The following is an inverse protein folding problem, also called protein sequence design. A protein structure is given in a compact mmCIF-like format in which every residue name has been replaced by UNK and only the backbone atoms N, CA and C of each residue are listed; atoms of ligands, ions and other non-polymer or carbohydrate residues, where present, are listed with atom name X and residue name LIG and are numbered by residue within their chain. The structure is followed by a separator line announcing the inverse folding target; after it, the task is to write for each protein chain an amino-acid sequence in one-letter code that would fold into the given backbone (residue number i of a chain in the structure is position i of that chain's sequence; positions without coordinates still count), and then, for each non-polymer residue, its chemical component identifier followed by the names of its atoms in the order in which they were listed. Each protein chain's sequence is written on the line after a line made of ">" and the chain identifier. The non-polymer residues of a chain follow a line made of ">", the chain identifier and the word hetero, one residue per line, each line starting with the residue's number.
data_IF_817776408619
#
_entry.id   IF_817776408619
#
_cell.length_a   1.000
_cell.length_b   1.000
_cell.length_c   1.000
_cell.angle_alpha   90.00
_cell.angle_beta   90.00
_cell.angle_gamma   90.00
#
_symmetry.space_group_name_H-M   'P 1'
#
loop_
_entity.id
_entity.type
_entity.pdbx_description
1 polymer ?
#
# COMPACT_ATOMS: atom_id res chain seq x y z
N UNK A 1 25.92 67.52 -29.98
CA UNK A 1 24.27 67.25 -29.39
C UNK A 1 23.78 65.67 -29.25
N UNK A 2 24.77 64.69 -29.55
CA UNK A 2 24.19 63.56 -29.62
C UNK A 2 24.79 63.09 -28.31
N UNK A 3 25.61 63.07 -27.55
CA UNK A 3 26.48 63.08 -26.38
C UNK A 3 25.81 62.70 -25.19
N UNK A 4 24.82 63.65 -24.85
CA UNK A 4 23.60 64.18 -23.92
C UNK A 4 22.63 63.38 -23.62
N UNK A 5 22.05 63.15 -25.06
CA UNK A 5 20.90 61.57 -24.80
C UNK A 5 21.01 60.52 -24.26
N UNK A 6 22.35 59.74 -24.59
CA UNK A 6 23.06 58.47 -24.26
C UNK A 6 23.04 58.31 -22.88
N UNK A 7 23.49 59.46 -22.10
CA UNK A 7 23.44 59.58 -20.58
C UNK A 7 21.98 59.96 -19.83
N UNK A 8 21.33 60.54 -20.62
CA UNK A 8 20.03 60.12 -20.02
C UNK A 8 19.33 59.32 -20.04
N UNK A 9 19.67 58.48 -21.12
CA UNK A 9 18.34 56.97 -21.35
C UNK A 9 19.15 55.59 -21.05
N UNK A 10 21.08 55.87 -20.54
CA UNK A 10 21.46 55.13 -19.51
C UNK A 10 20.55 55.33 -18.07
N UNK A 11 20.76 56.29 -17.65
CA UNK A 11 20.34 56.46 -16.50
C UNK A 11 18.96 56.41 -15.90
N UNK A 12 17.87 56.40 -17.07
CA UNK A 12 16.66 56.01 -16.91
C UNK A 12 16.02 54.59 -17.14
N UNK A 13 17.12 53.76 -17.83
CA UNK A 13 17.27 52.19 -17.48
C UNK A 13 17.75 52.06 -16.27
N UNK A 14 18.86 52.21 -15.67
CA UNK A 14 19.35 52.13 -14.07
C UNK A 14 18.23 52.39 -12.94
N UNK A 15 17.70 53.19 -13.48
CA UNK A 15 16.46 53.99 -12.28
C UNK A 15 14.60 52.77 -12.27
N UNK A 16 14.90 52.61 -13.84
CA UNK A 16 14.06 51.10 -14.13
C UNK A 16 14.35 49.59 -13.52
N UNK A 17 15.31 49.45 -13.35
CA UNK A 17 16.17 47.89 -12.66
C UNK A 17 16.40 48.18 -11.33
N UNK A 18 16.48 49.45 -10.73
CA UNK A 18 16.04 49.81 -9.01
C UNK A 18 14.60 49.38 -8.86
N UNK A 19 13.99 49.54 -9.29
CA UNK A 19 12.16 49.54 -9.02
C UNK A 19 11.25 48.54 -9.20
N UNK A 20 12.29 47.60 -9.42
CA UNK A 20 11.76 45.97 -9.04
C UNK A 20 11.36 45.65 -7.48
N UNK A 21 10.36 46.40 -7.06
CA UNK A 21 9.66 45.56 -5.22
C UNK A 21 9.42 44.43 -5.26
N UNK A 22 10.26 43.56 -4.84
CA UNK A 22 10.27 42.24 -4.58
C UNK A 22 8.76 42.33 -3.92
N UNK A 23 7.53 41.86 -4.62
CA UNK A 23 6.19 41.26 -4.38
C UNK A 23 6.75 39.94 -3.47
N UNK A 24 7.07 39.89 -1.99
CA UNK A 24 7.24 38.85 -1.14
C UNK A 24 6.13 37.89 -1.82
N UNK A 25 6.33 36.81 -2.20
CA UNK A 25 5.65 35.82 -2.46
C UNK A 25 4.78 34.86 -1.11
N UNK A 26 3.70 35.22 -0.53
CA UNK A 26 3.46 34.85 0.51
C UNK A 26 3.40 33.33 0.64
N UNK A 27 4.09 32.28 0.10
CA UNK A 27 4.32 30.47 0.07
C UNK A 27 5.71 30.44 1.19
N UNK A 28 6.77 32.07 1.66
CA UNK A 28 7.65 31.70 1.99
C UNK A 28 7.52 31.83 4.10
N UNK A 29 6.35 31.57 4.72
CA UNK A 29 6.42 31.58 5.90
C UNK A 29 6.27 30.56 6.33
N UNK A 30 7.39 29.60 5.74
CA UNK A 30 7.41 28.47 6.41
C UNK A 30 8.13 28.38 7.58
N UNK A 31 7.32 28.12 8.98
CA UNK A 31 8.12 28.33 10.18
C UNK A 31 9.81 27.91 10.18
N UNK A 32 10.52 28.57 11.12
CA UNK A 32 11.75 28.05 11.16
C UNK A 32 11.81 27.23 11.94
N UNK A 33 11.57 25.56 12.06
CA UNK A 33 11.55 24.39 12.42
C UNK A 33 13.33 24.58 12.69
N UNK A 34 14.41 24.25 13.32
CA UNK A 34 15.31 23.88 13.80
C UNK A 34 16.08 22.82 13.45
N UNK A 35 15.72 22.29 12.03
CA UNK A 35 15.73 20.63 11.41
C UNK A 35 17.13 20.31 12.14
N UNK A 36 16.80 19.72 13.60
CA UNK A 36 17.94 19.09 14.10
C UNK A 36 18.58 17.96 12.84
N UNK A 37 19.79 18.13 12.47
CA UNK A 37 20.03 16.84 11.52
C UNK A 37 20.63 15.99 12.00
N UNK A 38 19.13 14.78 12.27
CA UNK A 38 19.20 13.85 12.77
C UNK A 38 20.63 12.93 12.65
N UNK A 39 21.36 12.33 13.35
CA UNK A 39 22.69 11.43 13.18
C UNK A 39 22.13 10.19 12.74
N UNK A 40 22.96 9.66 11.42
CA UNK A 40 22.95 8.64 10.62
C UNK A 40 22.51 7.50 11.34
N UNK A 41 22.38 7.47 12.68
CA UNK A 41 21.93 6.36 13.14
C UNK A 41 20.78 6.39 14.19
N UNK A 42 20.70 7.60 14.44
CA UNK A 42 19.33 7.91 14.97
C UNK A 42 18.44 7.92 14.04
N UNK A 43 18.57 7.78 12.34
CA UNK A 43 17.52 7.84 11.35
C UNK A 43 17.44 6.23 11.32
N UNK A 44 18.47 5.44 11.33
CA UNK A 44 18.12 4.06 10.79
C UNK A 44 17.50 3.29 11.95
N UNK A 45 17.72 3.99 13.35
CA UNK A 45 16.65 2.84 14.33
C UNK A 45 15.35 3.49 14.17
N UNK A 46 14.89 5.08 14.21
CA UNK A 46 13.59 5.53 14.27
C UNK A 46 13.26 4.95 12.72
N UNK A 47 14.04 4.39 11.83
CA UNK A 47 13.36 3.75 10.54
C UNK A 47 12.88 2.47 10.89
N UNK A 48 13.56 1.52 11.79
CA UNK A 48 13.08 0.34 12.43
C UNK A 48 12.06 0.29 12.99
N UNK A 49 12.03 1.31 13.86
CA UNK A 49 10.63 1.09 14.18
C UNK A 49 9.69 1.42 13.79
N UNK A 50 9.48 2.19 12.71
CA UNK A 50 8.18 2.46 11.89
C UNK A 50 8.17 1.39 10.80
N UNK A 51 9.49 0.49 10.25
CA UNK A 51 9.00 -0.88 9.93
C UNK A 51 8.42 -1.94 10.98
N UNK A 52 9.17 -1.99 12.26
CA UNK A 52 7.82 -2.96 12.91
C UNK A 52 6.88 -2.67 13.08
N UNK A 53 5.92 -0.91 13.26
CA UNK A 53 4.96 -0.71 13.01
C UNK A 53 4.46 -1.44 11.99
N UNK A 54 4.69 -1.21 10.63
CA UNK A 54 4.51 -1.69 9.37
C UNK A 54 4.61 -3.44 9.43
N UNK A 55 4.90 -3.99 10.38
CA UNK A 55 4.81 -5.42 10.88
C UNK A 55 6.07 -5.91 9.61
N UNK A 56 7.06 -5.23 9.12
CA UNK A 56 7.94 -5.63 8.19
C UNK A 56 9.27 -5.67 9.34
N UNK A 57 9.91 -6.76 9.23
CA UNK A 57 11.16 -7.17 10.05
C UNK A 57 12.69 -6.18 9.09
N UNK A 58 12.61 -5.97 7.96
CA UNK A 58 13.32 -5.40 7.21
C UNK A 58 12.67 -4.44 6.04
N UNK A 59 13.47 -3.60 5.27
CA UNK A 59 13.02 -2.80 3.84
C UNK A 59 13.26 -3.31 2.96
N UNK A 60 11.65 -3.98 2.25
CA UNK A 60 11.85 -4.90 1.10
C UNK A 60 12.63 -3.91 0.29
N UNK A 61 13.25 -5.17 -0.56
CA UNK A 61 14.29 -4.82 -1.92
C UNK A 61 13.22 -6.02 -3.04
N UNK A 62 12.62 -4.91 -3.88
CA UNK A 62 12.21 -5.54 -4.90
C UNK A 62 13.29 -5.96 -5.75
N UNK A 63 13.40 -6.89 -7.11
CA UNK A 63 13.33 -7.04 -8.36
C UNK A 63 12.87 -6.53 -9.14
N UNK A 64 12.58 -4.83 -9.27
CA UNK A 64 11.92 -4.25 -10.46
C UNK A 64 12.62 -4.25 -11.30
N UNK A 65 12.32 -4.59 -13.10
CA UNK A 65 11.91 -4.79 -14.25
C UNK A 65 12.21 -3.32 -14.73
N UNK A 66 12.93 -2.04 -14.95
CA UNK A 66 12.95 -1.19 -15.91
C UNK A 66 12.10 -0.39 -15.62
N UNK A 67 10.83 -0.22 -14.49
CA UNK A 67 9.68 0.61 -14.33
C UNK A 67 8.35 0.67 -14.65
N UNK A 68 8.77 -0.44 -15.74
CA UNK A 68 7.05 -1.40 -16.05
C UNK A 68 6.47 -1.85 -15.23
N UNK A 69 5.23 -1.54 -14.77
CA UNK A 69 4.80 -2.50 -14.33
C UNK A 69 4.14 -3.60 -14.59
N UNK A 70 3.89 -4.88 -14.17
CA UNK A 70 3.15 -6.01 -14.48
C UNK A 70 1.94 -5.99 -14.12
N UNK A 71 0.85 -6.95 -14.66
CA UNK A 71 -0.49 -7.09 -14.53
C UNK A 71 -1.00 -6.89 -13.03
N UNK A 72 -0.39 -7.39 -12.00
CA UNK A 72 -0.49 -7.58 -11.03
C UNK A 72 -0.31 -6.19 -9.99
N UNK A 73 0.83 -5.10 -9.68
CA UNK A 73 0.75 -4.10 -9.67
C UNK A 73 -0.31 -3.55 -10.05
N UNK A 74 -0.60 -3.64 -11.40
CA UNK A 74 -1.75 -2.53 -11.94
C UNK A 74 -3.10 -2.87 -11.35
N UNK A 75 -3.38 -4.03 -11.28
CA UNK A 75 -4.31 -4.49 -10.47
C UNK A 75 -4.59 -3.91 -9.33
N UNK A 76 -3.60 -4.54 -8.31
CA UNK A 76 -3.24 -3.75 -7.20
C UNK A 76 -3.66 -2.31 -6.76
N UNK A 77 -2.81 -1.56 -7.92
CA UNK A 77 -3.53 -0.23 -7.81
C UNK A 77 -4.70 0.39 -7.74
N UNK A 78 -5.34 -0.32 -8.98
CA UNK A 78 -6.71 -0.49 -9.60
C UNK A 78 -7.75 -0.48 -7.91
N UNK A 79 -7.54 -1.51 -7.25
CA UNK A 79 -7.95 -2.05 -6.09
C UNK A 79 -7.84 -0.99 -4.77
N UNK A 80 -6.75 -0.48 -4.78
CA UNK A 80 -6.07 0.80 -3.85
C UNK A 80 -6.83 2.07 -4.12
N UNK A 81 -6.69 2.37 -5.89
CA UNK A 81 -7.22 3.46 -6.33
C UNK A 81 -9.54 3.50 -5.79
N UNK A 82 -9.52 2.08 -5.95
CA UNK A 82 -11.45 1.87 -5.42
C UNK A 82 -11.23 2.67 -3.80
N UNK A 83 -11.10 1.39 -3.17
CA UNK A 83 -10.60 2.31 -1.64
C UNK A 83 -10.91 3.55 -1.23
N UNK A 84 -9.37 4.50 -2.30
CA UNK A 84 -9.53 5.78 -1.87
C UNK A 84 -10.47 6.93 -2.21
N UNK A 85 -10.94 6.44 -2.99
CA UNK A 85 -12.56 6.77 -3.86
C UNK A 85 -13.79 6.95 -3.09
N UNK A 86 -14.31 5.98 -2.16
CA UNK A 86 -15.07 5.57 -1.20
C UNK A 86 -14.96 7.26 -0.08
N UNK A 87 -14.06 7.57 0.22
CA UNK A 87 -13.73 8.63 0.87
C UNK A 87 -13.80 9.93 0.69
N UNK A 88 -14.04 10.16 -1.01
CA UNK A 88 -13.91 11.39 -1.65
C UNK A 88 -15.10 11.36 -2.52
N UNK A 89 -16.21 12.22 -2.47
CA UNK A 89 -16.95 12.28 -3.42
C UNK A 89 -16.91 12.66 -4.48
N UNK A 90 -16.23 13.41 -4.76
CA UNK A 90 -15.76 14.09 -6.17
C UNK A 90 -14.75 13.00 -7.43
N UNK A 91 -15.73 12.21 -8.16
CA UNK A 91 -15.06 11.54 -8.94
C UNK A 91 -14.93 11.14 -10.53
N UNK A 92 -15.71 12.03 -10.98
CA UNK A 92 -15.85 11.95 -12.34
C UNK A 92 -14.56 12.20 -13.51
N UNK A 93 -13.85 12.61 -12.90
CA UNK A 93 -12.28 13.24 -13.64
C UNK A 93 -11.27 12.16 -14.27
N UNK A 94 -10.77 10.86 -13.01
CA UNK A 94 -10.10 9.64 -12.91
C UNK A 94 -10.45 8.98 -13.29
N UNK A 95 -11.57 8.08 -14.42
CA UNK A 95 -12.15 7.41 -14.97
C UNK A 95 -11.71 6.60 -15.77
N UNK A 96 -10.76 7.48 -16.62
CA UNK A 96 -10.41 7.22 -17.88
C UNK A 96 -9.02 6.95 -18.42
N UNK A 97 -8.04 6.67 -17.45
CA UNK A 97 -6.42 5.87 -17.82
C UNK A 97 -6.21 4.80 -16.99
N UNK A 98 -7.19 3.93 -16.75
CA UNK A 98 -6.81 2.16 -16.45
C UNK A 98 -8.21 1.67 -17.19
N UNK A 99 -7.80 0.93 -18.16
CA UNK A 99 -9.24 0.09 -19.01
C UNK A 99 -9.00 -1.48 -18.96
N UNK A 100 -7.79 -1.87 -18.96
CA UNK A 100 -6.96 -3.23 -18.73
C UNK A 100 -7.40 -4.25 -17.45
N UNK A 101 -7.51 -3.72 -16.67
CA UNK A 101 -7.23 -4.38 -15.08
C UNK A 101 -8.04 -4.45 -14.30
N UNK A 102 -9.42 -3.90 -14.50
CA UNK A 102 -10.73 -3.68 -13.88
C UNK A 102 -11.05 -4.62 -12.67
N UNK A 103 -10.98 -4.57 -11.46
CA UNK A 103 -11.38 -5.42 -10.54
C UNK A 103 -12.71 -5.71 -10.55
N UNK A 104 -13.34 -6.92 -10.76
CA UNK A 104 -14.51 -7.33 -10.68
C UNK A 104 -15.46 -6.75 -9.47
N UNK A 105 -16.92 -6.99 -9.67
CA UNK A 105 -17.79 -6.37 -8.59
C UNK A 105 -17.38 -7.66 -7.30
N UNK A 106 -17.03 -9.12 -7.34
CA UNK A 106 -17.09 -10.03 -6.38
C UNK A 106 -15.58 -9.61 -5.95
N UNK A 107 -14.67 -9.01 -6.35
CA UNK A 107 -13.18 -8.75 -5.90
C UNK A 107 -13.56 -7.58 -5.06
N UNK A 108 -14.08 -6.64 -5.44
CA UNK A 108 -14.57 -5.11 -4.50
C UNK A 108 -15.37 -5.52 -3.26
N UNK A 109 -16.00 -6.60 -3.65
CA UNK A 109 -16.85 -6.84 -2.13
C UNK A 109 -16.08 -7.91 -1.24
N UNK A 110 -15.20 -8.63 -1.56
CA UNK A 110 -13.46 -9.16 -1.28
C UNK A 110 -12.66 -8.19 -0.51
N UNK A 111 -12.45 -7.55 -1.25
CA UNK A 111 -12.06 -5.97 -0.60
C UNK A 111 -12.28 -5.51 0.81
N UNK A 112 -13.67 -5.48 0.66
CA UNK A 112 -14.30 -4.34 1.81
C UNK A 112 -14.10 -4.97 3.21
N UNK A 113 -14.22 -6.00 3.06
CA UNK A 113 -14.12 -7.10 4.23
C UNK A 113 -12.53 -7.46 4.65
N UNK A 114 -11.64 -7.57 3.75
CA UNK A 114 -10.24 -7.72 3.73
C UNK A 114 -9.05 -6.44 4.44
N UNK A 115 -8.36 -6.95 5.51
CA UNK A 115 -7.73 -6.16 5.93
C UNK A 115 -6.41 -6.29 5.44
N UNK A 116 -6.06 -7.16 4.70
CA UNK A 116 -4.63 -7.01 3.72
C UNK A 116 -4.97 -8.09 2.17
N UNK A 117 -4.12 -7.74 0.93
CA UNK A 117 -4.56 -8.62 0.26
C UNK A 117 -3.58 -8.51 -0.69
N UNK A 118 -3.27 -9.74 -1.14
CA UNK A 118 -1.53 -9.64 -1.82
C UNK A 118 -1.68 -10.50 -3.19
N UNK A 119 -0.88 -10.64 -4.24
CA UNK A 119 -0.78 -10.13 -5.33
C UNK A 119 0.77 -11.72 -5.28
N UNK A 120 0.49 -12.87 -6.21
CA UNK A 120 1.68 -13.53 -6.17
C UNK A 120 1.77 -13.48 -7.75
N UNK A 121 3.08 -13.28 -8.31
CA UNK A 121 3.70 -13.47 -9.57
C UNK A 121 4.15 -14.96 -10.17
N UNK A 122 3.53 -15.33 -11.32
CA UNK A 122 4.23 -16.85 -11.87
C UNK A 122 5.41 -16.96 -11.97
N UNK A 123 6.00 -17.95 -10.94
CA UNK A 123 7.28 -18.12 -11.27
C UNK A 123 8.20 -19.49 -12.23
N UNK A 124 6.97 -20.18 -13.00
CA UNK A 124 7.21 -21.12 -14.21
C UNK A 124 5.91 -20.97 -15.02
N UNK A 125 6.62 -20.84 -16.49
CA UNK A 125 6.00 -21.41 -17.20
C UNK A 125 6.78 -22.31 -18.17
N UNK A 126 6.09 -23.93 -18.15
CA UNK A 126 6.31 -24.65 -18.91
C UNK A 126 5.26 -25.08 -19.71
N UNK A 127 5.47 -24.13 -20.91
CA UNK A 127 4.64 -25.39 -22.23
C UNK A 127 5.19 -26.71 -22.01
N UNK A 128 4.50 -27.55 -21.96
CA UNK A 128 5.13 -29.00 -22.02
C UNK A 128 3.58 -29.71 -23.29
N UNK A 129 4.75 -30.47 -23.94
CA UNK A 129 3.94 -31.47 -25.06
C UNK A 129 4.44 -32.77 -24.89
N UNK A 130 2.94 -33.31 -24.46
CA UNK A 130 3.27 -35.17 -23.98
C UNK A 130 3.44 -35.79 -25.68
N UNK A 131 4.27 -36.49 -25.35
CA UNK A 131 3.68 -37.69 -26.02
C UNK A 131 3.56 -38.69 -25.59
N UNK A 132 2.57 -39.85 -25.82
CA UNK A 132 2.57 -39.78 -27.79
C UNK A 132 1.09 -39.13 -27.96
N UNK A 133 0.32 -38.70 -27.12
CA UNK A 133 -1.12 -37.96 -27.17
C UNK A 133 -1.25 -36.50 -27.49
N UNK A 134 0.20 -35.77 -27.48
CA UNK A 134 0.22 -34.27 -28.41
C UNK A 134 -0.73 -33.73 -27.19
N UNK A 135 -0.68 -33.76 -26.10
CA UNK A 135 -1.58 -32.88 -25.24
C UNK A 135 -0.47 -32.04 -24.82
N UNK A 136 -0.86 -30.82 -25.02
CA UNK A 136 -0.75 -29.44 -24.79
C UNK A 136 -1.06 -29.30 -23.09
N UNK A 137 -0.16 -28.53 -22.47
CA UNK A 137 -0.37 -28.17 -21.40
C UNK A 137 0.52 -26.90 -20.74
N UNK A 138 0.44 -25.70 -20.03
CA UNK A 138 0.98 -24.72 -19.21
C UNK A 138 0.71 -24.76 -17.74
N UNK A 139 1.68 -24.63 -17.10
CA UNK A 139 1.76 -24.81 -15.77
C UNK A 139 2.41 -23.17 -14.90
N UNK A 140 1.59 -23.44 -13.90
CA UNK A 140 1.77 -22.09 -12.90
C UNK A 140 1.90 -22.43 -11.59
N UNK A 141 2.87 -21.65 -11.02
CA UNK A 141 3.24 -22.07 -9.56
C UNK A 141 3.46 -20.36 -8.89
N UNK A 142 2.94 -20.51 -7.51
CA UNK A 142 3.20 -19.44 -6.78
C UNK A 142 3.77 -19.83 -5.79
N UNK A 143 4.79 -19.08 -5.22
CA UNK A 143 5.21 -18.74 -3.92
C UNK A 143 4.65 -17.94 -2.94
N UNK A 144 4.15 -18.74 -1.96
CA UNK A 144 3.22 -18.43 -0.86
C UNK A 144 3.74 -18.18 0.66
N UNK A 145 4.96 -18.15 0.57
CA UNK A 145 6.09 -18.67 1.99
C UNK A 145 6.21 -17.32 2.62
N UNK A 146 5.67 -16.00 1.69
CA UNK A 146 5.60 -14.67 2.83
C UNK A 146 4.06 -14.20 3.07
N UNK A 147 3.51 -14.81 3.16
CA UNK A 147 1.86 -15.20 4.08
C UNK A 147 2.25 -15.24 5.36
N UNK A 148 1.47 -13.95 6.29
CA UNK A 148 2.23 -14.23 7.55
C UNK A 148 1.75 -15.60 8.28
N UNK A 149 2.01 -15.94 9.10
CA UNK A 149 1.16 -17.26 9.99
C UNK A 149 0.51 -16.57 10.92
N UNK A 150 -0.63 -17.47 10.81
CA UNK A 150 -1.89 -17.15 11.18
C UNK A 150 -3.35 -15.99 10.75
N UNK A 151 -2.69 -15.55 9.63
CA UNK A 151 -3.30 -15.01 8.29
C UNK A 151 -4.51 -16.00 7.21
N UNK A 152 -5.74 -15.68 7.57
CA UNK A 152 -6.63 -16.53 6.90
C UNK A 152 -7.03 -15.83 5.52
N UNK A 153 -7.15 -16.79 4.52
CA UNK A 153 -7.25 -16.36 2.98
C UNK A 153 -8.75 -16.69 3.15
N UNK A 154 -9.45 -15.77 2.94
CA UNK A 154 -10.96 -15.43 2.39
C UNK A 154 -11.70 -16.01 1.02
N UNK A 155 -10.51 -15.23 0.45
CA UNK A 155 -10.40 -15.28 -0.70
C UNK A 155 -9.67 -15.45 -1.90
N UNK A 156 -8.75 -16.40 -3.28
CA UNK A 156 -7.73 -16.10 -3.78
C UNK A 156 -8.28 -16.59 -5.17
N UNK A 157 -8.37 -16.09 -6.27
CA UNK A 157 -8.46 -15.92 -7.63
C UNK A 157 -6.99 -15.75 -8.51
N UNK A 158 -7.24 -17.35 -9.14
CA UNK A 158 -5.84 -17.09 -10.36
C UNK A 158 -6.85 -16.53 -11.79
N UNK A 159 -5.76 -15.06 -12.53
CA UNK A 159 -5.86 -14.23 -13.56
C UNK A 159 -5.03 -14.42 -14.22
N UNK A 160 -6.15 -15.10 -15.95
CA UNK A 160 -5.08 -15.12 -16.87
C UNK A 160 -6.26 -14.13 -18.01
N UNK A 161 -5.28 -13.79 -18.58
CA UNK A 161 -5.96 -12.87 -20.00
C UNK A 161 -5.63 -13.52 -21.03
N UNK A 162 -6.86 -13.34 -21.75
CA UNK A 162 -7.24 -13.72 -23.22
C UNK A 162 -7.43 -13.11 -24.10
N UNK A 163 -6.74 -12.91 -24.67
CA UNK A 163 -7.13 -11.83 -26.50
C UNK A 163 -7.61 -12.53 -27.28
N UNK A 164 -8.20 -11.89 -28.22
CA UNK A 164 -9.17 -12.17 -29.17
C UNK A 164 -8.19 -13.03 -30.39
N UNK A 165 -8.67 -14.24 -30.71
CA UNK A 165 -7.94 -14.92 -31.54
C UNK A 165 -8.96 -14.46 -33.38
N UNK A 166 -8.03 -13.52 -33.75
CA UNK A 166 -8.42 -13.23 -35.33
C UNK A 166 -8.27 -14.19 -36.29
N UNK A 167 -7.40 -15.49 -36.47
CA UNK A 167 -7.35 -16.25 -37.49
C UNK A 167 -8.24 -17.79 -37.34
N UNK A 168 -9.22 -17.41 -35.92
CA UNK A 168 -10.55 -18.13 -35.72
C UNK A 168 -11.52 -17.73 -35.65
N UNK A 169 -12.66 -18.77 -36.93
CA UNK A 169 -13.91 -17.92 -36.65
C UNK A 169 -14.25 -17.33 -35.56
N UNK A 170 -15.36 -16.24 -35.84
CA UNK A 170 -15.56 -15.71 -34.79
C UNK A 170 -16.50 -16.73 -33.88
N UNK A 171 -17.13 -17.95 -34.18
CA UNK A 171 -18.04 -19.01 -33.51
C UNK A 171 -17.54 -20.48 -33.29
N UNK A 172 -15.75 -19.85 -33.33
CA UNK A 172 -14.77 -21.44 -32.66
C UNK A 172 -15.04 -21.01 -31.49
N UNK A 173 -15.20 -21.70 -30.42
CA UNK A 173 -15.14 -22.32 -29.18
C UNK A 173 -13.68 -23.17 -28.64
N UNK A 174 -13.58 -22.76 -27.32
CA UNK A 174 -12.27 -23.78 -26.92
C UNK A 174 -12.82 -23.93 -25.60
N UNK A 175 -12.39 -24.93 -25.10
CA UNK A 175 -12.79 -25.67 -23.67
C UNK A 175 -11.40 -25.35 -22.53
N UNK A 176 -11.48 -24.47 -21.98
CA UNK A 176 -10.24 -24.29 -21.24
C UNK A 176 -10.78 -25.19 -19.88
N UNK A 177 -9.54 -26.50 -19.36
CA UNK A 177 -9.78 -26.67 -18.24
C UNK A 177 -8.72 -26.19 -17.72
N UNK A 178 -9.08 -25.89 -15.97
CA UNK A 178 -7.55 -25.62 -14.97
C UNK A 178 -7.63 -26.66 -13.86
N UNK A 179 -6.43 -26.95 -13.21
CA UNK A 179 -6.22 -28.45 -12.68
C UNK A 179 -5.48 -28.00 -12.06
N UNK A 180 -5.24 -28.42 -10.53
CA UNK A 180 -4.84 -28.60 -9.61
C UNK A 180 -3.84 -30.01 -9.80
N UNK A 181 -2.59 -28.93 -9.58
CA UNK A 181 -1.33 -30.78 -9.52
C UNK A 181 -1.36 -31.30 -8.61
N UNK A 182 -2.18 -32.84 -8.25
CA UNK A 182 -1.80 -33.77 -7.07
C UNK A 182 -0.86 -34.04 -6.82
N UNK A 183 -0.20 -34.45 -7.51
CA UNK A 183 1.08 -35.85 -7.33
C UNK A 183 2.18 -35.61 -8.88
N UNK A 184 3.79 -35.55 -8.74
CA UNK A 184 4.17 -35.83 -9.92
C UNK A 184 4.91 -37.21 -9.52
N UNK A 185 4.73 -37.61 -10.88
CA UNK A 185 5.52 -39.00 -10.55
C UNK A 185 6.70 -38.88 -11.73
N UNK A 186 8.12 -39.28 -11.63
CA UNK A 186 9.10 -39.67 -12.66
C UNK A 186 8.91 -40.61 -13.80
N UNK A 187 8.20 -42.00 -13.60
CA UNK A 187 7.69 -42.74 -15.02
C UNK A 187 6.30 -42.15 -15.16
N UNK A 188 5.58 -41.45 -15.11
CA UNK A 188 4.17 -41.15 -15.51
C UNK A 188 3.61 -40.19 -15.33
N UNK A 189 2.43 -39.80 -16.86
CA UNK A 189 1.92 -38.67 -15.84
C UNK A 189 1.14 -38.09 -14.46
N UNK A 190 1.42 -36.66 -14.63
CA UNK A 190 0.88 -35.83 -13.64
C UNK A 190 -0.58 -36.02 -12.95
N UNK A 191 -0.51 -36.19 -11.81
CA UNK A 191 -1.73 -36.77 -11.26
C UNK A 191 -2.54 -35.46 -11.28
N UNK A 192 -3.76 -34.99 -11.90
CA UNK A 192 -4.58 -33.70 -11.85
C UNK A 192 -5.82 -33.90 -11.65
N UNK A 193 -6.07 -33.16 -10.52
CA UNK A 193 -7.86 -32.85 -10.24
C UNK A 193 -8.52 -31.44 -10.68
N UNK A 194 -9.24 -31.49 -11.41
CA UNK A 194 -9.91 -30.61 -11.75
C UNK A 194 -10.69 -29.30 -11.63
N UNK A 195 -10.19 -28.49 -11.16
CA UNK A 195 -10.57 -27.32 -10.50
C UNK A 195 -12.20 -26.86 -11.12
N UNK A 196 -12.00 -26.46 -12.41
CA UNK A 196 -13.17 -25.47 -13.48
C UNK A 196 -12.56 -25.94 -14.65
N UNK A 197 -13.73 -26.06 -15.85
CA UNK A 197 -14.12 -25.73 -17.24
C UNK A 197 -14.30 -24.62 -17.55
N UNK A 198 -13.66 -24.29 -18.17
CA UNK A 198 -15.04 -22.82 -19.12
C UNK A 198 -15.06 -22.87 -20.53
N UNK A 199 -15.60 -22.78 -21.30
CA UNK A 199 -15.87 -22.45 -22.80
C UNK A 199 -15.94 -21.18 -22.97
N UNK A 200 -14.94 -20.76 -23.63
CA UNK A 200 -14.48 -19.84 -24.47
C UNK A 200 -14.91 -19.69 -25.91
N UNK A 201 -14.85 -18.28 -25.94
CA UNK A 201 -15.22 -17.85 -27.73
C UNK A 201 -14.02 -17.10 -28.32
N UNK A 202 -13.40 -17.46 -29.17
CA UNK A 202 -12.43 -17.37 -30.02
C UNK A 202 -12.10 -15.54 -30.29
N UNK A 203 -14.05 -15.24 -30.08
CA UNK A 203 -13.11 -13.08 -30.59
C UNK A 203 -13.51 -12.49 -28.62
N UNK A 204 -13.62 -13.50 -27.81
CA UNK A 204 -13.92 -13.00 -26.25
C UNK A 204 -12.21 -12.31 -25.99
N UNK A 205 -12.08 -11.42 -25.54
CA UNK A 205 -10.71 -10.86 -24.86
C UNK A 205 -11.32 -10.32 -23.36
N UNK A 206 -10.48 -10.39 -22.67
CA UNK A 206 -10.08 -9.92 -21.07
C UNK A 206 -9.98 -10.88 -20.02
N UNK A 207 -10.29 -10.48 -18.97
CA UNK A 207 -9.62 -11.26 -17.76
C UNK A 207 -10.41 -12.65 -17.38
N UNK A 208 -9.95 -13.60 -17.21
CA UNK A 208 -10.37 -14.98 -17.11
C UNK A 208 -9.88 -14.91 -15.40
N UNK A 209 -10.97 -15.16 -14.99
CA UNK A 209 -11.04 -15.23 -12.83
C UNK A 209 -11.41 -16.78 -12.70
N UNK A 210 -10.59 -17.77 -11.95
CA UNK A 210 -10.57 -19.28 -11.42
C UNK A 210 -10.27 -18.47 -9.99
N UNK A 211 -11.78 -19.15 -8.94
CA UNK A 211 -11.05 -19.37 -7.28
C UNK A 211 -10.42 -20.72 -7.13
N UNK A 212 -9.47 -19.92 -6.55
CA UNK A 212 -8.65 -21.04 -6.09
C UNK A 212 -8.47 -21.03 -4.28
N UNK A 213 -9.86 -20.44 -3.88
CA UNK A 213 -9.50 -20.45 -2.15
C UNK A 213 -9.54 -21.21 -1.61
N UNK A 214 -10.30 -22.33 -1.86
CA UNK A 214 -9.55 -23.63 -0.68
C UNK A 214 -8.65 -24.46 -1.32
N UNK A 215 -7.85 -23.67 -2.48
CA UNK A 215 -6.43 -24.69 -2.82
C UNK A 215 -5.68 -24.08 -2.17
N UNK A 216 -5.31 -22.51 -1.96
CA UNK A 216 -4.51 -21.72 -1.78
C UNK A 216 -4.23 -21.76 -0.21
N UNK A 217 -5.53 -22.02 0.74
CA UNK A 217 -5.65 -22.06 2.04
C UNK A 217 -4.95 -24.00 2.38
N UNK A 218 -4.93 -24.42 1.63
CA UNK A 218 -4.60 -25.43 1.71
C UNK A 218 -2.99 -25.93 1.46
N UNK A 219 -2.29 -24.65 0.12
CA UNK A 219 -1.03 -24.76 0.16
C UNK A 219 -0.46 -24.00 1.46
N UNK A 220 -0.95 -23.21 1.95
CA UNK A 220 -0.61 -22.11 3.08
C UNK A 220 -0.61 -23.03 4.19
N UNK A 221 -1.51 -24.52 4.60
CA UNK A 221 -1.25 -25.31 5.67
C UNK A 221 -0.23 -26.19 5.20
N UNK A 222 -0.21 -26.63 3.95
CA UNK A 222 0.63 -27.82 4.09
C UNK A 222 1.78 -27.08 2.86
N UNK A 223 2.21 -26.65 2.94
CA UNK A 223 3.20 -26.03 1.77
C UNK A 223 4.00 -26.90 0.39
N UNK A 224 4.11 -28.50 1.36
CA UNK A 224 4.45 -29.51 0.20
C UNK A 224 3.62 -30.20 -1.33
N UNK A 225 2.30 -29.64 -0.32
CA UNK A 225 1.40 -30.11 -1.68
C UNK A 225 1.28 -28.54 -2.61
N UNK A 226 1.82 -27.37 -2.58
CA UNK A 226 1.85 -26.68 -3.61
C UNK A 226 2.74 -26.90 -4.59
N UNK A 227 1.95 -27.87 -5.55
CA UNK A 227 2.53 -28.21 -6.85
C UNK A 227 2.36 -27.49 -7.91
N UNK A 228 1.65 -26.45 -7.47
CA UNK A 228 0.98 -25.39 -8.47
C UNK A 228 -0.30 -26.17 -9.34
N UNK A 229 -0.50 -24.94 -10.90
CA UNK A 229 -1.91 -25.30 -11.74
C UNK A 229 -1.38 -25.75 -12.31
N UNK A 230 -2.16 -26.26 -13.13
CA UNK A 230 -2.04 -26.52 -15.07
C UNK A 230 -2.94 -26.38 -15.65
N UNK A 231 -3.06 -26.03 -16.45
CA UNK A 231 -3.96 -25.16 -17.63
C UNK A 231 -4.07 -26.68 -19.18
N UNK A 232 -5.17 -26.92 -19.62
CA UNK A 232 -5.28 -27.64 -21.23
C UNK A 232 -6.22 -26.61 -21.68
N UNK A 233 -6.12 -26.40 -23.01
CA UNK A 233 -7.14 -26.65 -23.75
C UNK A 233 -7.62 -27.43 -24.97
N UNK A 234 -8.85 -27.12 -25.04
CA UNK A 234 -8.96 -28.41 -26.15
C UNK A 234 -10.40 -27.61 -27.30
N UNK A 235 -10.00 -27.78 -28.87
CA UNK A 235 -10.92 -27.10 -29.12
C UNK A 235 -12.52 -27.86 -29.02
N UNK A 236 -13.29 -27.32 -30.30
CA UNK A 236 -14.88 -27.84 -30.27
C UNK A 236 -14.92 -29.30 -30.79
N UNK A 237 -13.88 -29.47 -31.19
CA UNK A 237 -13.71 -31.77 -31.80
C UNK A 237 -12.74 -32.13 -31.02
N UNK A 238 -12.41 -31.68 -30.20
CA UNK A 238 -11.69 -32.27 -28.83
C UNK A 238 -10.56 -32.41 -28.60
N UNK A 239 -9.29 -31.68 -29.70
CA UNK A 239 -7.83 -31.75 -30.35
C UNK A 239 -7.24 -30.60 -28.96
N UNK A 240 -6.26 -30.88 -28.48
CA UNK A 240 -5.90 -30.62 -27.46
C UNK A 240 -4.49 -29.60 -28.37
N UNK A 241 -4.95 -27.97 -28.28
CA UNK A 241 -3.98 -27.07 -28.43
C UNK A 241 -2.91 -26.36 -27.41
N UNK A 242 -1.98 -25.92 -27.98
CA UNK A 242 -1.21 -24.50 -27.43
C UNK A 242 -2.30 -23.68 -26.62
N UNK A 243 -1.94 -23.30 -25.17
CA UNK A 243 -3.01 -22.03 -24.85
C UNK A 243 -3.28 -20.94 -25.43
N UNK A 244 -1.78 -20.10 -26.03
CA UNK A 244 -1.62 -19.16 -26.75
C UNK A 244 -1.96 -19.12 -28.22
N UNK A 245 -2.52 -20.45 -28.70
CA UNK A 245 -3.49 -20.65 -29.92
C UNK A 245 -4.47 -20.49 -29.77
N UNK A 246 -4.89 -20.34 -28.59
CA UNK A 246 -6.74 -20.05 -27.65
C UNK A 246 -6.39 -18.55 -27.39
N UNK A 247 -5.16 -17.97 -27.58
CA UNK A 247 -5.43 -16.56 -27.18
C UNK A 247 -4.75 -16.11 -25.66
N UNK A 248 -4.56 -17.35 -24.91
CA UNK A 248 -3.82 -17.27 -23.64
C UNK A 248 -2.91 -16.46 -23.30
N UNK A 249 -2.54 -15.28 -22.70
CA UNK A 249 -1.24 -14.76 -22.10
C UNK A 249 -0.40 -15.29 -21.69
N UNK A 250 0.85 -15.53 -21.97
CA UNK A 250 1.45 -16.56 -20.58
C UNK A 250 2.57 -15.17 -20.26
N UNK A 251 3.57 -15.48 -19.54
CA UNK A 251 4.62 -14.88 -18.80
C UNK A 251 5.56 -14.29 -19.99
N UNK A 252 5.42 -14.38 -20.94
CA UNK A 252 6.02 -14.09 -21.87
C UNK A 252 5.76 -12.95 -22.97
N UNK A 253 4.44 -12.94 -22.56
CA UNK A 253 3.23 -11.76 -22.85
C UNK A 253 3.77 -10.62 -22.65
N UNK A 254 2.98 -9.31 -22.54
CA UNK A 254 2.91 -7.99 -22.41
C UNK A 254 2.35 -7.99 -21.13
N UNK A 255 3.39 -7.36 -20.40
CA UNK A 255 3.52 -6.94 -18.93
C UNK A 255 2.25 -6.74 -17.96
N UNK A 256 1.51 -6.15 -19.31
CA UNK A 256 0.06 -5.52 -18.41
C UNK A 256 -1.08 -6.61 -18.49
N UNK A 257 -0.61 -7.85 -19.04
CA UNK A 257 -1.48 -8.90 -19.16
C UNK A 257 -1.10 -10.22 -18.91
N UNK A 258 0.19 -10.45 -18.32
CA UNK A 258 0.80 -11.59 -17.38
C UNK A 258 -0.51 -12.03 -16.60
N UNK A 259 -0.09 -13.51 -16.42
CA UNK A 259 -0.84 -14.05 -15.26
C UNK A 259 -0.62 -14.23 -13.99
N UNK A 260 -1.16 -13.69 -12.77
CA UNK A 260 -1.29 -14.11 -11.49
C UNK A 260 -2.14 -14.52 -10.61
N UNK A 261 -1.61 -14.63 -9.46
CA UNK A 261 -2.31 -14.86 -8.22
C UNK A 261 -2.67 -13.82 -7.29
N UNK A 262 -3.85 -13.56 -7.22
CA UNK A 262 -4.39 -12.44 -5.81
C UNK A 262 -5.40 -13.34 -4.55
N UNK A 263 -4.93 -13.06 -3.55
CA UNK A 263 -5.67 -13.56 -2.32
C UNK A 263 -5.84 -12.38 -1.34
N UNK A 264 -6.81 -12.81 -0.48
CA UNK A 264 -7.41 -11.63 0.09
C UNK A 264 -7.62 -12.23 1.78
N UNK A 265 -6.89 -11.67 2.85
CA UNK A 265 -6.88 -11.66 4.08
C UNK A 265 -7.78 -11.32 4.99
N UNK A 266 -8.03 -11.55 6.18
CA UNK A 266 -8.93 -10.78 7.28
C UNK A 266 -7.97 -11.35 8.21
N UNK A 267 -7.10 -10.12 9.34
CA UNK A 267 -6.79 -10.86 10.38
C UNK A 267 -7.53 -11.09 11.68
N UNK A 268 -6.86 -12.20 11.62
CA UNK A 268 -7.36 -13.45 13.07
C UNK A 268 -7.55 -12.11 14.26
N UNK A 269 -8.27 -11.99 15.08
CA UNK A 269 -8.79 -11.33 15.91
C UNK A 269 -7.84 -11.77 16.65
N UNK A 270 -7.53 -12.87 17.04
CA UNK A 270 -6.59 -14.02 18.05
C UNK A 270 -5.18 -13.35 18.11
N UNK A 271 -4.31 -12.93 17.65
CA UNK A 271 -3.22 -12.29 18.25
C UNK A 271 -3.51 -11.42 19.39
N UNK A 272 -3.03 -12.30 20.47
CA UNK A 272 -2.26 -11.77 22.12
C UNK A 272 -1.77 -10.70 21.45
N UNK A 273 -2.27 -10.08 22.02
CA UNK A 273 -1.11 -8.98 22.30
C UNK A 273 0.26 -9.25 23.30
N UNK A 274 1.29 -9.72 22.23
CA UNK A 274 2.56 -9.83 22.72
C UNK A 274 3.17 -8.28 23.67
N UNK A 275 2.63 -8.53 25.02
CA UNK A 275 3.31 -7.19 25.92
C UNK A 275 4.30 -6.33 25.24
N UNK A 276 4.54 -5.71 24.87
CA UNK A 276 5.53 -4.46 24.24
C UNK A 276 6.82 -4.72 26.08
N UNK A 277 7.56 -5.71 25.84
CA UNK A 277 8.64 -5.65 26.72
C UNK A 277 9.24 -4.57 27.04
N UNK A 278 8.74 -3.69 28.64
CA UNK A 278 9.32 -2.98 29.31
C UNK A 278 10.56 -3.12 28.69
N UNK A 279 11.66 -2.54 28.19
CA UNK A 279 13.32 -3.05 28.37
C UNK A 279 13.69 -2.26 29.56
N UNK A 280 14.10 -2.48 30.45
CA UNK A 280 14.67 -2.19 31.73
C UNK A 280 15.08 -0.62 31.32
N UNK A 281 14.94 0.19 31.90
CA UNK A 281 15.63 1.51 31.95
C UNK A 281 16.59 1.51 32.48
N UNK A 282 17.84 1.76 32.08
CA UNK A 282 19.10 1.87 32.73
C UNK A 282 19.31 3.29 33.30
N UNK A 283 19.02 3.32 34.04
CA UNK A 283 19.57 4.70 34.92
C UNK A 283 20.65 5.62 34.73
N UNK A 284 20.94 6.32 33.30
CA UNK A 284 22.07 7.00 33.50
C UNK A 284 22.06 8.05 34.27
N UNK A 285 22.77 8.13 35.79
CA UNK A 285 22.35 9.51 35.98
C UNK A 285 23.44 10.43 34.92
N UNK A 286 22.42 11.08 34.76
CA UNK A 286 22.95 12.43 33.94
C UNK A 286 23.02 13.49 35.06
N UNK A 287 23.89 14.19 35.39
CA UNK A 287 24.32 15.63 36.46
C UNK A 287 23.74 16.73 35.49
N UNK A 288 22.92 17.21 36.25
CA UNK A 288 22.01 18.51 35.79
C UNK A 288 22.82 19.29 35.57
N UNK A 289 24.15 20.10 34.65
CA UNK A 289 24.38 21.28 34.05
C UNK A 289 23.30 22.17 33.69
N UNK A 290 23.02 22.97 34.59
CA UNK A 290 22.49 24.46 34.64
C UNK A 290 22.87 25.24 33.65
N UNK A 291 22.21 25.23 32.43
CA UNK A 291 22.35 26.02 31.55
C UNK A 291 21.10 27.29 31.50
N UNK A 292 21.65 28.34 32.04
CA UNK A 292 20.84 29.41 32.14
C UNK A 292 20.74 29.94 30.41
N UNK A 293 19.73 29.92 29.89
CA UNK A 293 19.62 30.48 28.67
C UNK A 293 18.74 31.82 28.76
N UNK A 294 19.08 32.27 28.34
CA UNK A 294 19.01 34.02 28.44
C UNK A 294 17.76 34.23 27.73
N UNK A 295 16.74 34.94 28.15
CA UNK A 295 15.72 34.93 27.70
C UNK A 295 14.98 35.05 26.30
N UNK A 296 14.18 34.60 25.88
CA UNK A 296 13.31 35.48 24.85
C UNK A 296 11.59 35.42 24.71
N UNK A 297 11.76 36.56 25.35
CA UNK A 297 10.63 36.99 25.65
C UNK A 297 9.60 37.45 24.08
N UNK A 298 9.14 36.24 23.42
CA UNK A 298 8.12 35.99 22.88
C UNK A 298 7.14 35.05 23.77
N UNK A 299 5.63 36.06 23.73
CA UNK A 299 4.86 35.82 24.77
C UNK A 299 4.17 34.43 23.72
N UNK A 300 4.69 33.12 24.21
CA UNK A 300 3.82 31.77 23.99
C UNK A 300 2.37 31.92 24.75
N UNK A 301 1.31 32.41 24.05
CA UNK A 301 -0.40 32.31 23.65
C UNK A 301 0.25 31.09 23.88
N UNK A 302 -0.17 29.78 24.88
CA UNK A 302 -0.65 28.65 25.23
C UNK A 302 -1.62 28.23 24.13
N UNK A 303 -1.57 27.90 23.01
CA UNK A 303 -2.74 27.56 22.04
C UNK A 303 -3.28 26.86 23.02
N UNK A 304 -5.05 26.51 22.96
CA UNK A 304 -5.70 25.35 23.31
C UNK A 304 -5.21 24.26 22.73
N UNK A 305 -6.29 23.26 23.41
CA UNK A 305 -5.73 21.69 22.68
C UNK A 305 -6.49 21.38 21.22
N UNK A 306 -5.69 21.15 20.30
CA UNK A 306 -6.03 21.20 19.07
C UNK A 306 -5.54 20.33 17.95
N UNK A 307 -5.82 19.94 17.39
CA UNK A 307 -5.39 18.93 16.13
C UNK A 307 -4.70 20.05 15.28
N UNK A 308 -3.03 19.70 14.97
CA UNK A 308 -2.13 20.12 14.08
C UNK A 308 -2.08 19.17 13.14
N UNK A 309 -0.92 19.80 11.79
CA UNK A 309 -0.81 19.48 10.69
C UNK A 309 0.44 18.40 10.79
N UNK A 310 0.66 17.33 10.59
CA UNK A 310 2.05 16.69 10.26
C UNK A 310 1.20 15.71 9.15
N UNK A 311 2.55 15.84 8.00
CA UNK A 311 2.76 15.26 7.12
C UNK A 311 3.56 14.48 6.90
N UNK A 312 4.02 12.92 6.54
CA UNK A 312 4.51 12.12 6.22
C UNK A 312 5.10 11.70 4.87
N UNK A 313 5.89 11.99 4.58
CA UNK A 313 7.04 11.74 3.55
C UNK A 313 7.17 10.31 3.12
N UNK A 314 6.83 9.26 2.49
CA UNK A 314 7.64 7.89 1.98
C UNK A 314 8.81 8.31 1.41
N UNK A 315 8.90 9.50 0.39
CA UNK A 315 10.29 9.80 -0.07
C UNK A 315 10.85 10.40 0.92
N UNK A 316 10.81 11.13 1.51
CA UNK A 316 11.61 11.92 2.77
C UNK A 316 12.37 10.80 3.53
N UNK A 317 11.56 9.38 3.76
CA UNK A 317 12.07 8.38 4.60
C UNK A 317 13.27 7.58 3.83
N UNK A 318 13.13 7.90 2.01
CA UNK A 318 13.76 7.21 1.29
C UNK A 318 13.39 5.98 0.62
N UNK A 319 12.04 5.80 1.21
CA UNK A 319 11.06 4.35 0.85
C UNK A 319 10.55 4.42 -0.50
N UNK A 320 10.53 5.20 -1.16
CA UNK A 320 10.29 5.37 -2.60
C UNK A 320 10.00 4.25 -4.03
N UNK A 321 11.03 3.25 -3.79
CA UNK A 321 11.43 2.45 -3.96
C UNK A 321 10.53 1.29 -4.15
N UNK A 322 10.63 0.88 -2.91
CA UNK A 322 9.34 0.09 -2.59
C UNK A 322 8.06 0.19 -2.57
N UNK A 323 7.25 1.39 -2.01
CA UNK A 323 6.29 2.01 -1.35
C UNK A 323 5.38 2.46 -3.10
N UNK A 324 4.43 1.93 -3.39
CA UNK A 324 3.93 2.31 -4.61
C UNK A 324 2.88 3.18 -4.26
N UNK A 325 1.92 3.20 -3.26
CA UNK A 325 1.10 4.35 -3.33
C UNK A 325 0.73 4.03 -1.72
N UNK A 326 0.52 5.03 -1.22
CA UNK A 326 0.64 6.25 -1.45
C UNK A 326 1.70 7.44 -0.84
N UNK A 327 2.41 8.07 -2.06
CA UNK A 327 3.17 9.02 -1.80
C UNK A 327 3.80 9.68 -0.28
N UNK A 328 2.65 9.63 0.51
CA UNK A 328 2.55 10.46 1.91
C UNK A 328 1.47 9.98 2.21
N UNK A 329 1.03 10.72 3.81
CA UNK A 329 0.04 11.05 4.22
C UNK A 329 -0.09 11.97 5.17
N UNK A 330 -1.02 12.66 5.38
CA UNK A 330 -1.66 13.27 6.84
C UNK A 330 -1.63 12.63 7.84
N UNK A 331 -1.05 12.51 8.53
CA UNK A 331 -0.96 11.76 10.14
C UNK A 331 -1.31 12.42 11.10
N UNK A 332 -1.20 14.10 10.92
CA UNK A 332 -2.04 15.16 11.98
C UNK A 332 -0.93 14.65 13.54
N UNK A 333 -1.38 15.35 14.33
CA UNK A 333 -0.76 15.28 15.63
C UNK A 333 -1.46 15.91 16.67
N UNK A 334 -1.67 15.87 18.37
CA UNK A 334 -2.56 16.75 19.12
C UNK A 334 -1.59 17.25 20.06
N UNK A 335 -1.55 18.94 19.70
CA UNK A 335 -0.81 20.04 20.87
C UNK A 335 -1.68 20.69 21.53
N UNK A 336 -1.13 21.18 22.48
CA UNK A 336 -1.55 22.68 22.95
C UNK A 336 -2.33 22.22 24.45
N UNK A 337 -2.81 23.10 25.62
CA UNK A 337 -3.06 23.00 27.28
C UNK A 337 -4.23 22.23 26.39
N UNK A 338 -4.72 21.94 28.20
CA UNK A 338 -5.75 21.53 28.66
C UNK A 338 -6.01 22.44 29.69
N UNK A 339 -6.78 23.73 29.89
CA UNK A 339 -6.15 24.62 30.89
C UNK A 339 -8.03 25.12 31.08
N UNK A 340 -8.07 25.69 32.20
CA UNK A 340 -9.49 25.92 32.75
C UNK A 340 -10.52 27.30 31.97
N UNK A 341 -11.04 27.25 31.67
CA UNK A 341 -12.14 26.33 31.03
C UNK A 341 -12.20 25.69 30.10
N UNK A 342 -12.36 24.13 29.89
CA UNK A 342 -12.63 23.49 29.44
C UNK A 342 -13.85 23.86 27.89
N UNK A 343 -13.59 24.10 27.37
CA UNK A 343 -14.42 24.76 26.27
C UNK A 343 -14.76 23.21 25.07
N UNK A 344 -16.30 23.59 24.95
CA UNK A 344 -16.74 22.77 23.80
C UNK A 344 -16.00 21.83 22.21
N UNK A 345 -15.14 22.95 22.14
CA UNK A 345 -14.08 22.30 21.20
C UNK A 345 -12.34 21.68 21.54
N UNK A 346 -12.56 21.13 23.00
CA UNK A 346 -11.51 20.64 23.46
C UNK A 346 -11.69 19.20 23.59
N UNK A 347 -13.34 18.93 22.94
CA UNK A 347 -13.82 17.26 23.36
C UNK A 347 -13.38 16.92 24.58
N UNK A 348 -13.55 17.35 25.60
CA UNK A 348 -13.23 17.29 27.43
C UNK A 348 -14.16 16.09 27.85
N UNK A 349 -13.28 14.98 28.90
CA UNK A 349 -14.34 13.88 28.94
C UNK A 349 -14.56 14.33 30.52
N UNK A 350 -15.23 13.53 30.90
CA UNK A 350 -16.02 14.29 32.22
C UNK A 350 -15.01 14.08 33.36
N UNK A 351 -14.17 12.97 32.99
CA UNK A 351 -12.81 13.09 33.96
C UNK A 351 -11.83 14.20 33.58
N UNK A 352 -11.71 14.55 32.90
CA UNK A 352 -10.55 15.74 32.47
C UNK A 352 -11.06 16.93 33.19
N UNK A 353 -12.01 17.04 32.94
CA UNK A 353 -13.23 18.11 33.88
C UNK A 353 -13.24 18.28 35.09
N UNK A 354 -13.33 17.38 35.93
CA UNK A 354 -13.20 17.07 36.90
C UNK A 354 -11.61 17.22 37.86
N UNK A 355 -10.62 16.65 36.77
CA UNK A 355 -9.37 16.84 36.92
C UNK A 355 -8.80 18.09 36.86
N UNK A 356 -9.06 19.14 36.48
CA UNK A 356 -8.90 20.52 35.73
C UNK A 356 -9.29 21.27 37.02
N UNK A 357 -10.42 20.89 37.70
CA UNK A 357 -10.93 21.77 38.75
C UNK A 357 -10.27 21.58 39.84
N UNK A 358 -9.88 19.61 39.56
CA UNK A 358 -9.02 19.29 41.24
C UNK A 358 -7.62 19.90 40.88
N UNK A 359 -7.10 19.93 39.81
CA UNK A 359 -5.52 20.96 39.51
C UNK A 359 -5.46 21.97 40.16
N UNK A 360 -6.58 22.75 39.91
CA UNK A 360 -6.50 24.14 40.40
C UNK A 360 -7.00 24.58 41.54
N UNK A 361 -7.17 23.57 42.67
CA UNK A 361 -7.26 23.61 43.97
C UNK A 361 -6.12 22.70 44.40
N UNK A 362 -5.14 22.22 43.51
CA UNK A 362 -3.99 21.36 44.05
C UNK A 362 -3.38 20.94 43.14
N UNK A 363 -2.79 21.96 42.43
CA UNK A 363 -1.74 21.81 41.38
C UNK A 363 -0.54 21.25 41.43
N UNK A 364 -0.15 21.27 42.80
CA UNK A 364 1.04 20.38 43.27
C UNK A 364 1.08 18.60 42.75
N UNK A 365 -0.20 17.78 43.49
CA UNK A 365 -0.50 16.94 43.23
C UNK A 365 -0.92 15.85 42.55
N UNK A 366 -1.72 17.18 42.06
CA UNK A 366 -3.03 16.36 40.44
C UNK A 366 -2.43 17.27 38.93
N UNK A 367 -1.62 16.60 38.12
CA UNK A 367 -1.55 17.01 36.82
C UNK A 367 -3.10 17.54 35.96
N UNK A 368 -2.24 18.59 35.20
CA UNK A 368 -3.75 19.17 33.74
C UNK A 368 -4.26 18.28 33.37
N UNK A 369 -4.97 17.49 32.49
CA UNK A 369 -5.08 16.71 31.76
C UNK A 369 -4.28 16.70 30.18
N UNK A 370 -4.41 15.85 29.85
CA UNK A 370 -3.05 15.68 28.76
C UNK A 370 -3.91 16.18 27.12
N UNK A 371 -3.58 16.79 26.10
CA UNK A 371 -3.98 16.67 25.08
C UNK A 371 -4.03 15.60 24.06
N UNK A 372 -4.71 14.75 24.02
CA UNK A 372 -4.14 13.47 23.57
C UNK A 372 -5.25 13.25 22.14
N UNK A 373 -5.11 12.05 20.87
CA UNK A 373 -5.81 11.81 19.49
C UNK A 373 -7.38 11.46 20.75
N UNK A 374 -8.62 11.97 20.36
CA UNK A 374 -10.02 10.73 20.78
C UNK A 374 -10.63 10.17 19.39
N UNK A 375 -9.90 10.55 17.82
CA UNK A 375 -10.54 9.61 16.92
C UNK A 375 -9.56 9.39 16.32
N UNK A 376 -8.84 7.91 15.92
CA UNK A 376 -7.69 7.47 14.76
C UNK A 376 -8.23 7.10 13.80
N UNK A 377 -8.30 7.34 12.32
CA UNK A 377 -8.15 6.39 10.92
C UNK A 377 -7.00 5.65 10.90
N UNK A 378 -7.58 4.69 10.21
CA UNK A 378 -6.56 3.69 9.42
C UNK A 378 -5.93 4.67 7.59
N UNK A 379 -4.88 4.13 7.74
CA UNK A 379 -4.07 4.44 5.90
C UNK A 379 -3.96 2.71 5.26
N UNK A 380 -4.07 2.48 3.83
CA UNK A 380 -3.88 1.84 3.28
C UNK A 380 -2.65 1.61 2.67
N UNK A 381 -1.60 1.65 2.59
CA UNK A 381 -0.65 1.35 1.61
C UNK A 381 -0.29 -0.15 0.96
N UNK A 382 0.17 0.42 -0.31
CA UNK A 382 0.45 -0.37 -1.29
C UNK A 382 2.34 -0.65 -1.37
N UNK A 383 2.58 -1.34 -1.57
CA UNK A 383 4.12 -1.80 -1.33
C UNK A 383 4.32 -3.47 -1.76
N UNK A 384 5.88 -3.25 -2.52
CA UNK A 384 5.96 -4.67 -3.20
C UNK A 384 6.71 -5.00 -1.88
N UNK A 385 7.23 -6.82 -1.79
CA UNK A 385 7.72 -7.20 -0.92
C UNK A 385 9.39 -7.77 -1.41
N UNK A 386 10.43 -8.32 -0.50
CA UNK A 386 11.53 -9.26 -1.70
C UNK A 386 11.13 -9.87 -2.41
N UNK A 387 10.44 -10.63 -2.79
CA UNK A 387 9.84 -11.49 -4.04
C UNK A 387 9.37 -10.93 -5.27
N UNK A 388 8.65 -9.25 -4.95
CA UNK A 388 8.29 -8.37 -5.70
C UNK A 388 6.57 -8.65 -6.13
N UNK A 389 6.32 -9.22 -5.39
CA UNK A 389 4.60 -9.33 -4.73
C UNK A 389 4.52 -8.32 -4.34
N UNK A 390 3.18 -7.73 -4.92
CA UNK A 390 2.33 -6.22 -3.87
C UNK A 390 1.71 -6.51 -3.22
N UNK A 391 1.77 -5.91 -2.30
CA UNK A 391 0.61 -6.44 -0.84
C UNK A 391 0.17 -4.62 -1.01
N UNK A 392 -1.22 -5.12 -0.02
CA UNK A 392 -2.03 -3.68 0.00
C UNK A 392 -2.58 -4.24 1.28
N UNK A 393 -2.23 -3.27 2.78
CA UNK A 393 -2.45 -3.22 3.65
C UNK A 393 -2.82 -2.46 4.16
N UNK A 394 -4.02 -2.75 5.31
CA UNK A 394 -4.98 -1.33 6.25
C UNK A 394 -3.93 -1.40 7.37
N UNK A 395 -3.36 -0.44 7.69
CA UNK A 395 -3.18 -0.13 8.95
C UNK A 395 -3.52 0.93 9.64
N UNK A 396 -4.24 0.30 10.96
CA UNK A 396 -4.88 1.24 12.02
C UNK A 396 -4.80 1.89 12.83
N UNK A 397 -5.01 3.19 13.07
CA UNK A 397 -4.60 4.26 14.30
C UNK A 397 -3.52 4.95 13.28
N UNK A 398 -3.58 5.28 12.03
CA UNK A 398 -2.11 5.95 11.78
C UNK A 398 -2.83 7.25 11.62
N UNK A 399 -3.94 7.74 11.64
CA UNK A 399 -4.28 9.04 11.27
C UNK A 399 -4.98 9.78 12.60
N UNK A 400 -4.75 10.92 13.26
CA UNK A 400 -5.16 11.19 13.73
C UNK A 400 -6.52 12.44 13.21
N UNK A 401 -8.04 12.36 13.38
CA UNK A 401 -8.83 13.22 12.82
C UNK A 401 -9.46 13.92 13.79
N UNK A 402 -9.43 13.71 14.98
CA UNK A 402 -9.93 14.70 16.41
C UNK A 402 -9.19 14.75 17.88
N UNK A 403 -8.83 15.73 18.44
CA UNK A 403 -7.95 15.91 19.53
C UNK A 403 -9.14 16.10 20.68
N UNK A 404 -8.68 15.94 21.81
CA UNK A 404 -9.49 16.15 23.35
C UNK A 404 -8.14 16.29 24.74
N UNK A 405 -8.93 16.86 25.33
CA UNK A 405 -8.47 16.86 27.14
C UNK A 405 -8.93 15.31 27.59
N UNK A 406 -8.19 14.73 28.09
CA UNK A 406 -7.87 13.37 28.89
C UNK A 406 -7.26 13.38 29.97
#
# INVERSE_FOLDING_TARGET
>A
MTSIWFALLGFLWTVYLAGSSSVLDPSELQPNFIHRRLHSQEKREMQKEILSILGLNHRPRPHLNNGKYNSAPLFMLDLYNSMSTEEKSDVDQYRSLFTTTRPTLASLEFLHDADMVMSFVNLVENDRELSPQRRHYREYKFNLSQIPEGEAITAAEFRIYKECVTRASRNETFLLSVFQVVGEHPDRDVDLFLLESRRLWAAEEGWLEFDITALSNLWVTSPLHNLGLQISVETSSGWSINPKEAGLVGRYGALERQPFMVAFFKVSEVRVRTGRSVGKRRQTNRNRSNIRTLGDYNSDQKTACRKHELYVSFRELGWQDWIIAPEGYAANYCDGECSFPLNAHMNATNHAIVQTLVHLMNPQNVPKPCCAPTKLHAISVLYYDDNSNVILKKYKNMVVRACGCH
#
